data_IF_969797437864
#
_entry.id   IF_969797437864
#
_cell.length_a   1.000
_cell.length_b   1.000
_cell.length_c   1.000
_cell.angle_alpha   90.00
_cell.angle_beta   90.00
_cell.angle_gamma   90.00
#
_symmetry.space_group_name_H-M   'P 1'
#
loop_
_entity.id
_entity.type
_entity.pdbx_description
1 polymer ?
#
# COMPACT_ATOMS: atom_id res chain seq x y z
N UNK A 1 34.29 -11.69 31.21
CA UNK A 1 33.34 -10.96 30.67
C UNK A 1 31.85 -10.90 31.07
N UNK A 2 31.25 -9.84 32.12
CA UNK A 2 29.54 -10.26 32.54
C UNK A 2 28.76 -10.56 31.84
N UNK A 3 27.47 -10.68 32.22
CA UNK A 3 26.70 -10.92 31.16
C UNK A 3 25.98 -9.92 30.99
N UNK A 4 26.08 -8.20 31.87
CA UNK A 4 26.11 -7.16 31.91
C UNK A 4 26.24 -6.74 30.64
N UNK A 5 27.70 -6.42 30.49
CA UNK A 5 28.48 -6.35 29.23
C UNK A 5 28.25 -6.92 27.84
N UNK A 6 27.97 -7.85 27.86
CA UNK A 6 27.17 -8.56 26.77
C UNK A 6 25.49 -8.16 26.57
N UNK A 7 25.02 -7.80 27.25
CA UNK A 7 23.83 -7.18 27.31
C UNK A 7 23.92 -5.43 26.53
N UNK A 8 24.49 -5.04 27.20
CA UNK A 8 25.25 -3.56 26.87
C UNK A 8 25.50 -3.31 25.21
N UNK A 9 26.34 -4.31 25.18
CA UNK A 9 27.10 -4.07 23.53
C UNK A 9 25.99 -4.75 22.85
N UNK A 10 24.90 -5.84 22.47
CA UNK A 10 24.07 -6.28 21.94
C UNK A 10 22.82 -5.21 21.82
N UNK A 11 22.50 -4.25 23.04
CA UNK A 11 21.67 -3.12 22.81
C UNK A 11 22.30 -2.41 22.01
N UNK A 12 23.20 -1.97 22.31
CA UNK A 12 23.84 -0.75 21.58
C UNK A 12 24.24 -1.26 19.87
N UNK A 13 24.22 -2.43 19.73
CA UNK A 13 24.58 -3.19 18.20
C UNK A 13 22.86 -3.29 17.75
N UNK A 14 21.48 -3.34 18.57
CA UNK A 14 20.40 -3.22 17.80
C UNK A 14 19.84 -2.33 17.97
N UNK A 15 20.00 -1.28 18.51
CA UNK A 15 19.00 0.15 18.41
C UNK A 15 19.19 0.96 16.95
N UNK A 16 20.38 1.09 16.63
CA UNK A 16 20.80 0.88 15.01
C UNK A 16 19.65 0.79 13.97
N UNK A 17 19.73 -0.84 14.11
CA UNK A 17 19.29 -1.70 13.47
C UNK A 17 17.48 -1.85 13.40
N UNK A 18 16.54 -1.23 15.04
CA UNK A 18 15.64 -0.83 14.91
C UNK A 18 15.37 0.52 14.40
N UNK A 19 16.11 1.06 14.51
CA UNK A 19 16.00 2.81 14.00
C UNK A 19 15.66 3.02 12.88
N UNK A 20 16.89 2.32 11.78
CA UNK A 20 16.84 1.83 10.42
C UNK A 20 15.66 1.28 10.05
N UNK A 21 14.80 0.14 10.74
CA UNK A 21 13.88 -0.21 10.28
C UNK A 21 12.06 0.51 10.47
N UNK A 22 12.27 1.32 11.65
CA UNK A 22 11.24 2.67 11.28
C UNK A 22 11.86 3.19 10.71
N UNK A 23 12.65 3.74 10.52
CA UNK A 23 12.85 5.05 9.76
C UNK A 23 12.61 4.44 8.07
N UNK A 24 12.87 3.27 7.61
CA UNK A 24 12.45 2.68 6.45
C UNK A 24 11.38 2.75 6.48
N UNK A 25 10.29 2.28 7.43
CA UNK A 25 8.20 1.97 7.65
C UNK A 25 8.07 3.11 7.47
N UNK A 26 8.82 4.79 7.77
CA UNK A 26 8.02 5.68 7.80
C UNK A 26 8.23 6.34 6.74
N UNK A 27 9.50 6.25 5.66
CA UNK A 27 9.66 6.74 4.38
C UNK A 27 8.94 5.55 3.52
N UNK A 28 8.51 4.44 3.41
CA UNK A 28 7.75 3.81 2.74
C UNK A 28 6.53 3.82 2.72
N UNK A 29 5.63 4.83 4.30
CA UNK A 29 4.60 5.25 4.08
C UNK A 29 4.47 6.51 4.24
N UNK A 30 5.48 7.76 3.84
CA UNK A 30 5.68 8.60 3.16
C UNK A 30 5.80 8.67 1.72
N UNK A 31 5.89 7.45 0.81
CA UNK A 31 5.99 7.00 -1.07
C UNK A 31 4.52 6.61 -1.12
N UNK A 32 3.62 6.56 -0.20
CA UNK A 32 2.18 6.28 -0.82
C UNK A 32 1.15 7.28 -0.15
N UNK A 33 1.39 8.50 -1.80
CA UNK A 33 0.59 9.82 -1.48
C UNK A 33 -1.16 9.76 -1.11
N UNK A 34 -1.23 10.07 -0.35
CA UNK A 34 -2.81 10.07 0.17
C UNK A 34 -3.63 10.15 -0.94
N UNK A 35 -5.20 9.34 -0.87
CA UNK A 35 -5.79 9.15 -2.05
C UNK A 35 -7.15 9.88 -1.82
N UNK A 36 -7.48 10.65 -2.72
CA UNK A 36 -9.37 11.57 -2.56
C UNK A 36 -10.46 10.53 -3.35
N UNK A 37 -9.77 9.46 -3.96
CA UNK A 37 -11.33 8.57 -4.26
C UNK A 37 -10.42 8.13 -5.74
N UNK A 38 -11.01 6.70 -5.65
CA UNK A 38 -9.98 5.64 -6.69
C UNK A 38 -11.26 4.91 -7.16
N UNK A 39 -11.16 4.12 -8.02
CA UNK A 39 -11.88 3.53 -8.76
C UNK A 39 -10.94 2.00 -9.77
N UNK A 40 -11.09 1.15 -10.10
CA UNK A 40 -11.00 -0.34 -11.31
C UNK A 40 -11.29 0.31 -12.06
N UNK A 41 -10.78 0.63 -13.11
CA UNK A 41 -10.60 0.95 -14.51
C UNK A 41 -11.57 -0.64 -15.06
N UNK A 42 -11.08 -1.72 -14.78
CA UNK A 42 -11.57 -2.95 -15.39
C UNK A 42 -12.93 -3.00 -14.65
N UNK A 43 -13.16 -2.85 -13.39
CA UNK A 43 -14.80 -3.49 -12.51
C UNK A 43 -15.38 -2.27 -12.54
N UNK A 44 -15.26 -0.49 -12.51
CA UNK A 44 -16.26 0.30 -12.90
C UNK A 44 -15.97 0.32 -11.07
N UNK A 45 -16.17 -0.04 -9.64
CA UNK A 45 -15.98 -0.49 -8.49
C UNK A 45 -15.21 0.42 -8.11
N UNK A 46 -15.97 1.23 -7.18
CA UNK A 46 -14.96 2.60 -6.32
C UNK A 46 -14.47 1.86 -5.05
N UNK A 47 -12.78 1.52 -5.02
CA UNK A 47 -12.26 1.09 -3.94
C UNK A 47 -12.00 1.73 -2.93
N UNK A 48 -11.70 3.56 -3.19
CA UNK A 48 -11.75 5.08 -2.27
C UNK A 48 -12.88 5.53 -2.57
N UNK A 49 -13.83 4.73 -1.49
CA UNK A 49 -14.97 6.21 -1.85
C UNK A 49 -14.86 7.53 -1.43
N UNK A 50 -14.68 8.44 -2.11
CA UNK A 50 -14.56 10.12 -1.42
C UNK A 50 -16.03 9.95 -0.51
N UNK A 51 -15.45 9.65 0.65
CA UNK A 51 -16.80 9.74 1.70
C UNK A 51 -16.75 10.75 2.63
N UNK A 52 -16.57 12.08 2.27
CA UNK A 52 -16.39 13.41 2.81
C UNK A 52 -15.35 13.70 3.70
N UNK A 53 -14.36 14.38 3.11
CA UNK A 53 -13.31 15.35 4.31
C UNK A 53 -12.23 15.06 4.66
N UNK A 54 -11.77 14.03 4.37
CA UNK A 54 -10.33 13.22 4.86
C UNK A 54 -9.50 12.61 3.65
N UNK A 55 -8.81 12.31 3.41
CA UNK A 55 -7.80 11.46 2.46
C UNK A 55 -7.46 9.93 2.78
N UNK A 56 -7.64 9.27 2.74
CA UNK A 56 -7.60 8.39 2.80
C UNK A 56 -5.46 7.77 2.55
N UNK A 57 -5.20 7.58 3.88
CA UNK A 57 -3.57 7.41 3.95
C UNK A 57 -3.46 6.24 2.86
N UNK A 58 -2.25 6.67 2.15
CA UNK A 58 -1.76 6.22 0.34
C UNK A 58 -1.56 4.43 0.88
N UNK A 59 -1.19 4.06 1.90
CA UNK A 59 -0.88 2.43 2.41
C UNK A 59 -2.49 2.02 2.87
N UNK A 60 -3.07 2.42 3.04
CA UNK A 60 -4.45 1.95 3.30
C UNK A 60 -5.20 1.72 1.48
N UNK A 61 -4.72 2.86 0.69
CA UNK A 61 -5.85 2.75 -0.45
C UNK A 61 -5.03 1.77 -0.88
N UNK A 62 -3.67 1.96 -1.38
CA UNK A 62 -2.94 0.43 -1.60
C UNK A 62 -3.38 -1.13 -1.04
N UNK A 63 -3.40 -1.01 0.12
CA UNK A 63 -3.78 -2.19 0.86
C UNK A 63 -4.93 -2.77 0.30
N UNK A 64 -6.42 -1.41 0.20
CA UNK A 64 -7.43 -1.96 -0.40
C UNK A 64 -7.45 -2.51 -1.68
N UNK A 65 -6.63 -1.75 -2.68
CA UNK A 65 -6.16 -2.04 -4.10
C UNK A 65 -6.10 -3.42 -3.98
N UNK A 66 -4.81 -4.05 -3.48
CA UNK A 66 -4.23 -5.36 -3.57
C UNK A 66 -5.34 -6.30 -3.23
N UNK A 67 -5.74 -6.01 -2.16
CA UNK A 67 -7.59 -6.90 -1.64
C UNK A 67 -8.27 -6.79 -3.15
N UNK A 68 -8.37 -5.96 -3.72
CA UNK A 68 -9.45 -5.70 -5.33
C UNK A 68 -9.02 -6.34 -5.75
N UNK A 69 -7.69 -6.45 -5.76
CA UNK A 69 -7.10 -7.86 -7.15
C UNK A 69 -7.08 -8.98 -7.24
N UNK A 70 -7.36 -9.63 -5.71
CA UNK A 70 -7.52 -10.57 -5.64
C UNK A 70 -8.51 -11.49 -5.59
N UNK A 71 -9.61 -10.52 -5.81
CA UNK A 71 -11.04 -11.09 -6.19
C UNK A 71 -11.41 -11.12 -7.15
N UNK A 72 -12.10 -12.70 -7.13
CA UNK A 72 -12.18 -13.07 -8.59
C UNK A 72 -13.41 -12.63 -9.64
N UNK A 73 -14.15 -11.44 -9.64
CA UNK A 73 -14.58 -10.60 -10.32
C UNK A 73 -13.37 -9.95 -11.27
N UNK A 74 -12.59 -9.15 -10.53
CA UNK A 74 -11.32 -8.59 -11.05
C UNK A 74 -10.80 -9.57 -12.15
N UNK A 75 -10.27 -10.30 -11.20
CA UNK A 75 -9.14 -11.64 -12.78
C UNK A 75 -9.90 -11.55 -13.56
N UNK A 76 -11.96 -12.24 -13.49
CA UNK A 76 -12.53 -12.06 -15.23
C UNK A 76 -12.31 -11.14 -16.07
N UNK A 77 -12.62 -9.79 -15.13
CA UNK A 77 -12.37 -8.29 -15.95
C UNK A 77 -11.24 -8.24 -16.43
N UNK A 78 -10.17 -8.16 -15.57
CA UNK A 78 -9.23 -7.82 -16.33
C UNK A 78 -8.71 -8.58 -17.67
N UNK A 79 -9.16 -9.55 -17.16
CA UNK A 79 -8.59 -10.79 -18.42
C UNK A 79 -9.22 -10.55 -19.90
N UNK A 80 -10.41 -10.08 -19.95
CA UNK A 80 -11.71 -9.55 -20.59
C UNK A 80 -10.79 -7.95 -21.42
N UNK A 81 -10.79 -6.98 -20.16
CA UNK A 81 -9.94 -5.37 -20.35
C UNK A 81 -8.45 -5.95 -21.53
N UNK A 82 -7.96 -7.04 -20.76
CA UNK A 82 -6.61 -6.99 -21.84
C UNK A 82 -6.81 -7.60 -22.89
N UNK A 83 -7.93 -8.53 -23.20
CA UNK A 83 -8.38 -9.12 -24.53
C UNK A 83 -8.74 -8.28 -25.46
N UNK A 84 -9.33 -7.07 -24.87
CA UNK A 84 -9.79 -5.82 -25.66
C UNK A 84 -8.58 -4.68 -26.11
N UNK A 85 -7.69 -5.66 -26.28
CA UNK A 85 -6.40 -4.13 -26.42
C UNK A 85 -6.21 -3.08 -25.48
N UNK A 86 -6.97 -3.45 -24.21
CA UNK A 86 -7.15 -1.62 -23.33
C UNK A 86 -5.52 -1.83 -22.36
N UNK A 87 -5.06 -0.89 -22.60
CA UNK A 87 -3.93 -0.38 -21.62
C UNK A 87 -4.03 -0.96 -20.00
N UNK A 88 -2.77 -1.60 -19.60
CA UNK A 88 -2.51 -2.33 -18.48
C UNK A 88 -2.62 -1.16 -17.25
N UNK A 89 -3.90 -0.11 -17.51
CA UNK A 89 -4.04 0.91 -15.96
C UNK A 89 -4.94 0.06 -15.41
N UNK A 90 -4.71 -0.20 -14.06
CA UNK A 90 -5.70 -0.86 -13.29
C UNK A 90 -6.35 0.12 -12.19
N UNK A 91 -6.23 1.22 -11.74
CA UNK A 91 -7.05 2.16 -11.76
C UNK A 91 -7.22 3.69 -12.28
N UNK A 92 -7.86 4.29 -11.73
CA UNK A 92 -8.16 5.95 -12.22
C UNK A 92 -8.93 6.75 -11.03
N UNK A 93 -8.46 8.17 -10.49
CA UNK A 93 -8.56 8.61 -10.08
C UNK A 93 -10.26 9.18 -9.99
N UNK A 94 -11.18 8.66 -9.24
CA UNK A 94 -12.15 9.33 -9.11
C UNK A 94 -12.62 11.25 -8.64
N UNK A 95 -13.36 12.00 -9.92
CA UNK A 95 -12.92 13.50 -10.02
C UNK A 95 -14.25 13.85 -9.65
#
# INVERSE_FOLDING_TARGET
MSGFWIGYLTGLATLPAVAALVFLGLVVSALFPAAYGWECCCCGETIVTERDSHPVPGLIAWARFQAHRLTKRHRINQRAWVKAGSPYFDWKPVI
#
